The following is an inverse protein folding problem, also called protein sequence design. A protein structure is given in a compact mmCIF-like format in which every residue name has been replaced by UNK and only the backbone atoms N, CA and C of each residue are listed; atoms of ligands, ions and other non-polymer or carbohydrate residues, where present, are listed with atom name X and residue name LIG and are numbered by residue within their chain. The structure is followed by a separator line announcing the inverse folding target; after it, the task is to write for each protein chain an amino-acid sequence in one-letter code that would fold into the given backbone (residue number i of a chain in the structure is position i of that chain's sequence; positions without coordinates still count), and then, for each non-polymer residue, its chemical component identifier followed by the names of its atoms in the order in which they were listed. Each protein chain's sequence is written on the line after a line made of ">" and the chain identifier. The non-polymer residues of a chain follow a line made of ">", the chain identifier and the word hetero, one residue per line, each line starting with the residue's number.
data_IF_637953611941
#
_entry.id   IF_637953611941
#
_cell.length_a   1.000
_cell.length_b   1.000
_cell.length_c   1.000
_cell.angle_alpha   90.00
_cell.angle_beta   90.00
_cell.angle_gamma   90.00
#
_symmetry.space_group_name_H-M   'P 1'
#
loop_
_entity.id
_entity.type
_entity.pdbx_description
1 polymer ?
#
# COMPACT_ATOMS: atom_id res chain seq x y z
N UNK A 1 11.38 -11.80 10.63
CA UNK A 1 10.48 -10.86 10.12
C UNK A 1 9.70 -9.96 10.87
N UNK A 2 10.11 -8.84 10.65
CA UNK A 2 9.52 -8.09 11.58
C UNK A 2 8.73 -6.86 10.61
N UNK A 3 7.17 -6.67 11.03
CA UNK A 3 6.26 -5.41 10.27
C UNK A 3 6.37 -4.18 11.88
N UNK A 4 6.70 -3.23 11.05
CA UNK A 4 6.23 -2.34 11.75
C UNK A 4 6.20 -0.94 11.38
N UNK A 5 5.52 0.35 12.17
CA UNK A 5 5.28 1.39 11.64
C UNK A 5 6.48 1.99 11.34
N UNK A 6 6.90 2.79 10.33
CA UNK A 6 7.84 3.88 9.81
C UNK A 6 7.89 5.22 10.41
N UNK A 7 9.04 6.05 10.58
CA UNK A 7 9.19 7.21 10.77
C UNK A 7 9.88 7.92 9.36
N UNK A 8 10.13 9.32 9.32
CA UNK A 8 10.96 10.08 8.33
C UNK A 8 12.51 9.55 8.16
N UNK A 9 13.18 8.64 9.53
CA UNK A 9 14.29 8.11 9.31
C UNK A 9 13.80 6.99 8.34
N UNK A 10 13.25 6.56 8.16
CA UNK A 10 13.19 5.38 7.02
C UNK A 10 13.02 5.89 5.64
N UNK A 11 12.82 6.90 5.14
CA UNK A 11 13.07 7.17 4.04
C UNK A 11 14.16 6.51 3.12
N UNK A 12 15.16 5.96 3.49
CA UNK A 12 16.26 5.66 2.48
C UNK A 12 15.71 4.20 2.84
N UNK A 13 15.51 3.63 3.26
CA UNK A 13 15.13 2.04 4.19
C UNK A 13 13.68 1.70 2.99
N UNK A 14 12.59 2.71 2.89
CA UNK A 14 11.46 2.78 2.09
C UNK A 14 11.83 2.90 0.47
N UNK A 15 12.96 3.54 0.28
CA UNK A 15 13.45 3.72 -1.11
C UNK A 15 14.69 2.83 -1.80
N UNK A 16 14.71 1.79 -1.00
CA UNK A 16 15.83 0.55 -1.15
C UNK A 16 14.71 -0.44 -1.67
N UNK A 17 13.70 -1.01 -1.77
CA UNK A 17 12.72 -1.50 -2.20
C UNK A 17 11.59 -0.85 -3.17
N UNK A 18 11.42 0.38 -3.01
CA UNK A 18 10.80 0.94 -4.20
C UNK A 18 10.49 0.94 -5.38
N UNK A 19 12.08 0.40 -5.87
CA UNK A 19 12.56 0.28 -7.24
C UNK A 19 12.43 1.65 -7.82
N UNK A 20 11.80 1.75 -9.44
CA UNK A 20 11.92 2.92 -9.91
C UNK A 20 10.90 3.72 -9.36
N UNK A 21 9.90 4.13 -8.53
CA UNK A 21 9.42 4.99 -8.29
C UNK A 21 9.70 5.39 -6.11
N UNK A 22 10.57 6.33 -6.58
CA UNK A 22 10.88 6.26 -5.01
C UNK A 22 9.35 6.88 -4.61
N UNK A 23 9.42 6.74 -3.18
CA UNK A 23 8.74 7.53 -2.30
C UNK A 23 9.35 9.14 -1.51
N UNK A 24 8.36 10.19 -1.78
CA UNK A 24 8.85 11.44 -1.61
C UNK A 24 8.99 11.29 0.03
N UNK A 25 9.30 12.52 0.39
CA UNK A 25 9.68 12.72 2.01
C UNK A 25 8.17 12.95 2.44
N UNK A 26 7.20 14.02 1.56
CA UNK A 26 6.02 14.35 1.95
C UNK A 26 4.90 13.14 1.49
N UNK A 27 5.38 12.23 0.88
CA UNK A 27 4.08 11.01 1.17
C UNK A 27 4.86 10.07 2.26
N UNK A 28 5.88 9.82 2.38
CA UNK A 28 6.31 9.21 3.68
C UNK A 28 5.45 9.62 4.94
N UNK A 29 6.05 11.48 5.15
CA UNK A 29 4.91 12.20 6.20
C UNK A 29 3.94 11.85 6.23
N UNK A 30 3.24 11.94 5.00
CA UNK A 30 1.51 11.20 5.31
C UNK A 30 1.41 9.97 5.79
N UNK A 31 1.80 9.41 5.27
CA UNK A 31 1.50 7.91 5.26
C UNK A 31 2.07 7.29 7.23
N UNK A 32 3.09 7.73 7.35
CA UNK A 32 3.71 7.16 8.81
C UNK A 32 2.81 8.00 9.92
N UNK A 33 1.67 8.88 9.75
CA UNK A 33 0.66 9.33 10.35
C UNK A 33 -0.61 8.52 10.39
N UNK A 34 -1.14 7.65 9.50
CA UNK A 34 -2.28 7.16 9.10
C UNK A 34 -2.48 6.01 9.89
N UNK A 35 -1.36 5.67 10.57
CA UNK A 35 -1.43 4.37 11.73
C UNK A 35 -1.87 2.98 10.99
N UNK A 36 -1.81 3.12 9.85
CA UNK A 36 -2.11 1.73 8.96
C UNK A 36 -0.91 1.90 7.51
N UNK A 37 0.39 2.06 7.78
CA UNK A 37 1.16 1.82 7.02
C UNK A 37 2.33 1.05 7.40
N UNK A 38 2.93 -0.03 6.88
CA UNK A 38 3.96 -0.91 7.83
C UNK A 38 5.46 -0.67 6.64
N UNK A 39 6.65 -0.52 7.19
CA UNK A 39 7.34 -1.08 7.09
C UNK A 39 8.14 -2.91 7.25
N UNK A 40 7.91 -3.63 6.61
CA UNK A 40 9.05 -5.22 6.68
C UNK A 40 10.26 -4.94 6.66
N UNK A 41 10.97 -5.73 7.35
CA UNK A 41 12.14 -5.60 7.66
C UNK A 41 12.97 -6.73 8.38
N UNK A 42 13.83 -7.41 8.11
CA UNK A 42 14.59 -8.49 8.74
C UNK A 42 16.21 -8.10 8.84
N UNK A 43 16.50 -7.97 10.51
CA UNK A 43 17.60 -7.08 10.62
C UNK A 43 16.92 -5.75 10.60
N UNK A 44 18.02 -5.28 9.79
CA UNK A 44 18.58 -4.01 9.36
C UNK A 44 17.96 -3.84 7.86
N UNK A 45 17.65 -4.68 7.03
CA UNK A 45 17.36 -5.08 5.57
C UNK A 45 15.84 -4.70 5.52
N UNK A 46 15.61 -3.78 4.45
CA UNK A 46 14.34 -3.79 4.50
C UNK A 46 13.33 -4.86 3.01
N UNK A 47 12.67 -5.53 3.22
CA UNK A 47 12.03 -6.47 2.63
C UNK A 47 10.66 -5.58 1.66
N UNK A 48 10.46 -4.71 2.13
CA UNK A 48 8.85 -3.92 1.33
C UNK A 48 8.26 -3.59 2.73
N UNK A 49 7.14 -2.67 2.06
CA UNK A 49 6.53 -1.77 2.43
C UNK A 49 4.95 -1.56 1.97
N UNK A 50 3.90 -1.19 2.86
CA UNK A 50 2.82 -0.60 2.60
C UNK A 50 1.82 0.53 2.74
N UNK A 51 1.81 1.64 2.19
CA UNK A 51 1.34 2.75 2.30
C UNK A 51 -0.28 2.53 2.48
N UNK A 52 -1.12 2.88 3.29
CA UNK A 52 -2.14 2.65 3.77
C UNK A 52 -2.86 4.31 4.48
N UNK A 53 -4.25 4.14 4.07
CA UNK A 53 -4.34 5.44 5.35
C UNK A 53 -6.24 5.05 5.41
N UNK A 54 -7.02 5.50 6.24
CA UNK A 54 -8.34 5.42 6.59
C UNK A 54 -9.14 6.74 5.07
N UNK A 55 -10.11 5.68 4.31
CA UNK A 55 -11.09 6.84 3.43
C UNK A 55 -12.60 6.52 4.05
N UNK A 56 -13.20 7.64 4.36
CA UNK A 56 -14.65 7.88 4.34
C UNK A 56 -15.38 7.81 3.57
N UNK A 57 -16.66 6.89 3.58
CA UNK A 57 -17.56 6.92 2.70
C UNK A 57 -18.06 6.79 2.80
N UNK A 58 -19.07 7.99 3.09
CA UNK A 58 -19.83 7.81 4.28
C UNK A 58 -20.16 7.60 5.93
N UNK A 59 -20.85 6.74 5.74
CA UNK A 59 -21.37 6.19 7.07
C UNK A 59 -20.21 5.05 7.73
N UNK A 60 -19.32 4.47 6.51
CA UNK A 60 -18.24 2.92 6.39
C UNK A 60 -17.10 3.83 6.41
N UNK A 61 -15.93 2.88 6.46
CA UNK A 61 -14.98 3.63 6.89
C UNK A 61 -13.98 2.60 6.24
N UNK A 62 -13.14 2.79 4.93
CA UNK A 62 -12.31 1.75 4.33
C UNK A 62 -10.83 2.01 4.68
N UNK A 63 -9.82 1.08 4.68
CA UNK A 63 -8.62 1.38 4.64
C UNK A 63 -7.96 1.29 3.41
N UNK A 64 -7.71 2.01 2.81
CA UNK A 64 -7.08 1.84 1.33
C UNK A 64 -5.70 1.82 0.94
N UNK A 65 -5.82 0.81 0.27
CA UNK A 65 -3.63 0.36 0.61
C UNK A 65 -3.10 1.12 -0.73
N UNK A 66 -3.04 2.11 -0.72
CA UNK A 66 -2.11 2.94 -2.11
C UNK A 66 -1.25 2.50 -2.75
N UNK A 67 -0.16 1.78 -2.20
CA UNK A 67 0.75 1.33 -2.44
C UNK A 67 1.50 0.17 -1.50
N UNK A 68 2.02 -1.02 -2.15
CA UNK A 68 2.11 -2.04 -1.79
C UNK A 68 3.60 -2.72 -2.67
N UNK A 69 4.77 -2.87 -1.94
CA UNK A 69 6.04 -3.36 -2.30
C UNK A 69 6.39 -4.38 -1.44
N UNK A 70 7.01 -5.74 -2.03
CA UNK A 70 7.90 -6.59 -1.05
C UNK A 70 8.57 -7.66 -1.98
N UNK A 71 9.24 -8.30 -1.15
CA UNK A 71 10.22 -9.10 -1.84
C UNK A 71 9.79 -10.11 -1.65
N UNK A 72 8.58 -10.87 -2.64
CA UNK A 72 8.16 -12.15 -2.61
C UNK A 72 7.00 -12.02 -1.81
N UNK A 73 6.22 -13.54 -1.59
CA UNK A 73 5.07 -13.63 -1.69
C UNK A 73 4.41 -13.58 0.26
N UNK A 74 5.47 -14.23 0.67
CA UNK A 74 5.86 -13.99 1.96
C UNK A 74 5.72 -12.25 2.65
N UNK A 75 6.10 -11.72 2.12
CA UNK A 75 6.44 -10.72 2.52
C UNK A 75 5.42 -9.69 2.37
N UNK A 76 4.65 -9.67 0.93
CA UNK A 76 3.37 -9.23 1.14
C UNK A 76 2.40 -9.90 1.79
N UNK A 77 2.60 -11.29 1.90
CA UNK A 77 1.09 -11.53 3.07
C UNK A 77 1.04 -11.15 4.62
N UNK A 78 2.47 -10.60 4.91
CA UNK A 78 2.95 -10.12 6.25
C UNK A 78 2.47 -8.53 6.27
N UNK A 79 2.97 -8.09 5.58
CA UNK A 79 2.34 -6.71 5.08
C UNK A 79 0.93 -6.31 4.99
N UNK A 80 0.26 -7.22 4.34
CA UNK A 80 -0.92 -6.86 4.37
C UNK A 80 -2.07 -7.28 5.53
N UNK A 81 -1.32 -8.74 6.69
CA UNK A 81 -1.57 -9.16 7.49
C UNK A 81 -1.88 -7.40 8.99
N UNK A 82 -0.49 -7.21 9.05
CA UNK A 82 -0.40 -5.96 9.53
C UNK A 82 -1.67 -4.80 9.28
N UNK A 83 -1.41 -4.61 7.62
CA UNK A 83 -2.34 -3.63 7.47
C UNK A 83 -4.16 -4.14 8.05
N UNK A 84 -4.65 -5.11 7.72
CA UNK A 84 -5.37 -5.43 8.47
C UNK A 84 -5.74 -5.49 9.80
N UNK A 85 -4.78 -5.92 10.53
CA UNK A 85 -4.65 -5.97 12.15
C UNK A 85 -4.93 -4.45 12.35
N UNK A 86 -4.04 -3.43 12.19
CA UNK A 86 -4.40 -2.15 12.31
C UNK A 86 -5.66 -1.70 12.09
N UNK A 87 -6.73 -2.17 10.68
CA UNK A 87 -7.56 -1.89 10.20
C UNK A 87 -9.13 -2.43 11.38
N UNK A 88 -8.61 -4.02 11.61
CA UNK A 88 -9.56 -4.49 12.79
C UNK A 88 -9.51 -3.55 14.17
N UNK A 89 -8.44 -3.65 14.89
CA UNK A 89 -8.04 -2.77 15.90
C UNK A 89 -8.64 -1.25 15.43
N UNK A 90 -8.81 -0.52 14.72
CA UNK A 90 -9.54 1.04 14.34
C UNK A 90 -10.78 0.44 14.15
N UNK A 91 -11.70 -0.56 14.65
CA UNK A 91 -12.81 -0.37 13.74
C UNK A 91 -13.54 0.01 12.67
N UNK A 92 -12.18 -0.21 11.67
CA UNK A 92 -12.60 -0.26 10.32
C UNK A 92 -12.98 -1.24 9.56
N UNK A 93 -14.53 -0.59 8.34
CA UNK A 93 -15.13 -2.13 8.15
C UNK A 93 -14.51 -2.79 7.10
N UNK A 94 -13.67 -2.46 6.37
CA UNK A 94 -13.02 -2.98 5.18
C UNK A 94 -11.29 -1.88 5.16
N UNK A 95 -10.77 -3.48 4.08
CA UNK A 95 -9.54 -2.89 3.88
C UNK A 95 -9.60 -3.11 2.12
N UNK A 96 -9.11 -2.13 1.41
CA UNK A 96 -9.19 -2.63 -0.21
C UNK A 96 -7.81 -1.99 -0.71
N UNK A 97 -7.90 -2.60 -2.01
CA UNK A 97 -6.65 -1.85 -2.86
C UNK A 97 -6.76 -2.32 -4.43
N UNK A 98 -6.16 -1.35 -5.26
CA UNK A 98 -6.29 -1.81 -6.61
C UNK A 98 -5.33 -2.73 -6.63
N UNK A 99 -5.95 -3.65 -7.54
CA UNK A 99 -4.59 -4.88 -8.10
C UNK A 99 -4.17 -4.85 -9.18
N UNK A 100 -3.14 -4.47 -9.74
CA UNK A 100 -2.54 -4.69 -10.96
C UNK A 100 -2.91 -6.34 -11.49
N UNK A 101 -3.30 -6.34 -12.38
CA UNK A 101 -3.51 -8.22 -12.40
C UNK A 101 -2.26 -8.70 -12.85
N UNK A 102 -1.08 -8.17 -13.38
CA UNK A 102 -0.18 -8.83 -14.01
C UNK A 102 1.07 -8.85 -12.19
N UNK A 103 0.11 -8.23 -11.26
CA UNK A 103 1.10 -8.55 -10.12
C UNK A 103 0.85 -10.15 -9.45
N UNK A 104 1.15 -11.11 -10.32
CA UNK A 104 0.73 -12.53 -9.82
C UNK A 104 1.17 -12.15 -8.25
N UNK A 105 2.32 -12.26 -7.67
CA UNK A 105 2.71 -12.36 -6.20
C UNK A 105 1.67 -12.32 -5.51
N UNK A 106 1.45 -10.75 -5.50
CA UNK A 106 0.31 -10.06 -5.30
C UNK A 106 -0.81 -10.37 -5.18
N UNK A 107 -1.58 -10.79 -5.89
CA UNK A 107 -2.73 -11.33 -6.59
C UNK A 107 -2.79 -12.84 -5.55
N UNK A 108 -1.92 -13.53 -5.46
CA UNK A 108 -1.70 -14.89 -4.66
C UNK A 108 -2.01 -14.78 -2.99
N UNK A 109 -1.30 -13.53 -2.66
CA UNK A 109 -1.42 -13.22 -1.50
C UNK A 109 -2.33 -12.26 -0.86
N UNK A 110 -3.19 -11.57 -1.78
CA UNK A 110 -4.63 -10.84 -1.13
C UNK A 110 -5.45 -12.37 -1.23
N UNK A 111 -5.43 -13.61 -2.18
CA UNK A 111 -6.44 -14.58 -1.85
C UNK A 111 -6.11 -15.12 -0.51
N UNK A 112 -4.40 -15.40 -0.47
CA UNK A 112 -4.53 -16.11 0.86
C UNK A 112 -4.84 -15.21 2.11
N UNK A 113 -5.26 -14.44 2.05
CA UNK A 113 -5.14 -13.21 3.57
C UNK A 113 -6.58 -12.99 3.21
N UNK A 114 -6.92 -13.72 2.55
CA UNK A 114 -8.91 -13.44 2.63
C UNK A 114 -9.32 -12.42 1.58
N UNK A 115 -8.70 -11.98 0.76
CA UNK A 115 -9.18 -10.82 -0.09
C UNK A 115 -9.89 -11.40 -1.10
N UNK A 116 -10.63 -11.15 -1.81
CA UNK A 116 -11.68 -11.14 -2.77
C UNK A 116 -11.90 -10.18 -3.92
N UNK A 117 -12.11 -10.46 -4.94
CA UNK A 117 -12.17 -9.18 -6.00
C UNK A 117 -13.59 -8.85 -6.04
N UNK A 118 -13.64 -7.51 -5.52
CA UNK A 118 -14.65 -6.59 -5.49
C UNK A 118 -15.43 -6.80 -7.10
N UNK A 119 -16.90 -6.33 -7.06
CA UNK A 119 -17.57 -6.19 -8.23
C UNK A 119 -17.78 -4.85 -8.94
N UNK A 120 -16.74 -3.69 -7.96
CA UNK A 120 -16.82 -2.87 -8.66
C UNK A 120 -15.30 -2.54 -9.70
N UNK A 121 -15.73 -1.94 -10.31
CA UNK A 121 -14.68 -1.31 -11.00
C UNK A 121 -14.09 -0.07 -11.12
N UNK A 122 -12.81 0.15 -10.90
CA UNK A 122 -12.17 1.69 -11.28
C UNK A 122 -12.50 2.46 -12.62
N UNK A 123 -12.71 3.73 -12.21
CA UNK A 123 -12.82 4.13 -13.41
C UNK A 123 -12.26 5.52 -13.38
N UNK A 124 -11.01 5.90 -14.22
CA UNK A 124 -10.28 6.59 -14.10
C UNK A 124 -10.15 7.45 -15.41
N UNK A 125 -9.79 8.77 -15.26
CA UNK A 125 -9.70 9.59 -15.88
C UNK A 125 -8.38 10.75 -15.64
N UNK A 126 -7.42 10.19 -16.59
CA UNK A 126 -6.03 10.73 -16.44
C UNK A 126 -6.21 12.37 -16.96
N UNK A 127 -6.00 13.21 -16.01
CA UNK A 127 -5.69 14.80 -16.25
C UNK A 127 -4.37 14.71 -16.88
N UNK A 128 -3.96 15.89 -17.71
CA UNK A 128 -2.34 16.23 -18.15
C UNK A 128 -2.08 16.86 -16.75
N UNK A 129 -1.27 16.88 -16.21
CA UNK A 129 -0.05 17.76 -15.13
C UNK A 129 0.17 18.96 -15.73
N UNK A 130 0.71 20.42 -15.21
CA UNK A 130 1.19 20.67 -15.86
C UNK A 130 3.12 20.54 -16.50
N UNK A 131 3.18 19.33 -15.88
CA UNK A 131 4.34 18.74 -16.02
C UNK A 131 4.18 17.63 -16.82
N UNK A 132 3.28 17.09 -17.31
CA UNK A 132 3.32 15.70 -17.52
C UNK A 132 2.77 15.69 -19.34
N UNK A 133 2.71 17.03 -19.92
CA UNK A 133 2.53 17.22 -21.02
C UNK A 133 1.41 16.12 -21.74
N UNK A 134 0.35 15.46 -21.00
CA UNK A 134 -0.47 14.75 -21.34
C UNK A 134 0.00 13.11 -21.53
N UNK A 135 1.08 12.77 -20.90
CA UNK A 135 1.52 11.63 -20.53
C UNK A 135 0.14 11.02 -19.68
N UNK A 136 0.19 9.80 -20.16
CA UNK A 136 -0.83 8.61 -19.64
C UNK A 136 -0.04 8.47 -18.37
N UNK A 137 -0.20 8.39 -17.25
CA UNK A 137 -0.06 7.36 -15.51
C UNK A 137 -1.08 6.62 -15.47
N UNK A 138 -0.76 5.44 -14.49
CA UNK A 138 -1.70 5.08 -14.18
C UNK A 138 -2.70 4.54 -14.21
N UNK A 139 -2.61 4.26 -15.26
CA UNK A 139 -4.14 4.09 -16.29
C UNK A 139 -3.93 2.08 -16.22
N UNK A 140 -4.74 1.58 -15.94
CA UNK A 140 -4.58 0.71 -15.65
C UNK A 140 -4.93 -0.71 -17.38
#
# INVERSE_FOLDING_TARGET
>A
MRFRPFTEEDLDLLNRVAGERPVSLGALRFFARTGHSFLAEEGERPLGFALAQAVWQGEATTVLITRIEGEGEEVLQGLLRAVVKSAYDAGVYEVALHLDPKRKALERALLMEGFAVGPLVLCVRVLGSRGARGERRGVL
#
